data_IF_173570021860
#
_entry.id   IF_173570021860
#
_cell.length_a   1.000
_cell.length_b   1.000
_cell.length_c   1.000
_cell.angle_alpha   90.00
_cell.angle_beta   90.00
_cell.angle_gamma   90.00
#
_symmetry.space_group_name_H-M   'P 1'
#
loop_
_entity.id
_entity.type
_entity.pdbx_description
1 polymer ?
#
# COMPACT_ATOMS: atom_id res chain seq x y z
N UNK A 1 36.98 -6.39 0.17
CA UNK A 1 36.12 -5.02 0.07
C UNK A 1 35.06 -4.70 0.61
N UNK A 2 34.75 -4.39 1.33
CA UNK A 2 33.57 -3.69 2.44
C UNK A 2 32.94 -2.94 1.53
N UNK A 3 31.54 -3.14 1.51
CA UNK A 3 30.54 -1.91 0.60
C UNK A 3 29.18 -1.71 1.70
N UNK A 4 28.32 -0.65 0.97
CA UNK A 4 27.17 -0.68 1.58
C UNK A 4 26.41 -0.64 0.82
N UNK A 5 25.46 -1.51 0.77
CA UNK A 5 24.11 -1.75 -0.18
C UNK A 5 23.10 -0.19 0.00
N UNK A 6 22.94 0.12 -1.49
CA UNK A 6 21.74 1.25 -1.53
C UNK A 6 20.62 0.68 -2.34
N UNK A 7 20.65 -0.78 -2.79
CA UNK A 7 19.10 -1.45 -3.15
C UNK A 7 19.66 -2.80 -2.72
N UNK A 8 18.12 -3.29 -2.82
CA UNK A 8 17.98 -4.70 -2.23
C UNK A 8 18.61 -5.07 -3.31
N UNK A 9 20.06 -6.86 -2.55
CA UNK A 9 20.06 -7.72 -4.08
C UNK A 9 20.07 -8.67 -2.82
N UNK A 10 19.36 -9.59 -3.91
CA UNK A 10 19.12 -11.06 -3.46
C UNK A 10 19.76 -11.76 -3.01
N UNK A 11 21.17 -11.61 -3.84
CA UNK A 11 22.15 -12.45 -3.18
C UNK A 11 23.44 -12.26 -2.20
N UNK A 12 23.05 -10.82 -1.91
CA UNK A 12 24.43 -9.94 -1.07
C UNK A 12 23.28 -9.64 0.37
N UNK A 13 22.39 -8.61 0.20
CA UNK A 13 21.48 -8.19 1.01
C UNK A 13 20.64 -7.18 1.05
N UNK A 14 20.66 -6.52 1.98
CA UNK A 14 19.39 -5.45 2.08
C UNK A 14 20.06 -4.17 1.83
N UNK A 15 19.22 -3.04 1.34
CA UNK A 15 19.47 -1.71 1.38
C UNK A 15 20.13 -1.17 2.75
N UNK A 16 21.51 -0.47 2.58
CA UNK A 16 21.90 -0.13 3.92
C UNK A 16 22.69 -1.08 4.66
N UNK A 17 22.56 -2.70 4.39
CA UNK A 17 23.44 -3.19 4.86
C UNK A 17 25.23 -3.52 4.46
N UNK A 18 25.88 -3.57 5.17
CA UNK A 18 27.35 -3.54 5.10
C UNK A 18 27.75 -4.64 4.57
N UNK A 19 28.26 -5.65 3.42
CA UNK A 19 28.68 -6.69 2.74
C UNK A 19 30.24 -6.81 2.64
N UNK A 20 30.59 -7.79 2.37
CA UNK A 20 31.96 -7.85 2.00
C UNK A 20 31.75 -8.49 0.64
N UNK A 21 32.53 -8.31 -0.10
CA UNK A 21 32.48 -8.52 -1.56
C UNK A 21 34.28 -8.59 -2.29
N UNK A 22 34.49 -9.52 -3.20
CA UNK A 22 35.05 -9.29 -3.97
C UNK A 22 35.90 -8.00 -4.48
N UNK A 23 37.00 -7.17 -4.72
CA UNK A 23 37.19 -6.09 -4.95
C UNK A 23 36.79 -5.52 -6.67
N UNK A 24 37.28 -6.90 -7.22
CA UNK A 24 37.04 -6.67 -8.11
C UNK A 24 35.47 -6.66 -8.82
N UNK A 25 34.65 -7.67 -8.13
CA UNK A 25 33.13 -6.99 -8.28
C UNK A 25 32.87 -5.85 -8.01
N UNK A 26 33.08 -5.40 -6.01
CA UNK A 26 32.77 -4.20 -6.33
C UNK A 26 33.28 -3.02 -7.24
N UNK A 27 34.07 -3.30 -7.61
CA UNK A 27 34.99 -2.01 -8.49
C UNK A 27 34.06 -2.23 -9.98
N UNK A 28 34.10 -3.30 -10.28
CA UNK A 28 33.33 -3.46 -12.24
C UNK A 28 31.64 -3.38 -12.16
N UNK A 29 30.98 -3.79 -11.25
CA UNK A 29 29.85 -4.31 -11.31
C UNK A 29 28.96 -2.98 -9.97
N UNK A 30 29.40 -3.08 -8.69
CA UNK A 30 28.51 -2.71 -7.66
C UNK A 30 28.60 -1.06 -7.52
N UNK A 31 29.97 -0.50 -7.79
CA UNK A 31 30.36 1.02 -8.21
C UNK A 31 30.22 1.72 -8.96
N UNK A 32 30.18 1.19 -10.43
CA UNK A 32 29.35 1.87 -11.20
C UNK A 32 28.50 1.73 -11.43
N UNK A 33 27.85 0.93 -11.31
CA UNK A 33 26.32 1.21 -11.16
C UNK A 33 25.29 1.97 -10.17
N UNK A 34 25.98 2.51 -9.11
CA UNK A 34 25.93 2.95 -7.57
C UNK A 34 24.84 2.35 -7.39
N UNK A 35 24.77 1.27 -7.11
CA UNK A 35 24.28 -0.19 -6.51
C UNK A 35 24.46 -0.17 -5.01
N UNK A 36 25.71 -0.05 -4.89
CA UNK A 36 26.69 0.06 -3.86
C UNK A 36 27.88 1.62 -3.52
N UNK A 37 28.15 1.77 -2.26
CA UNK A 37 29.18 2.56 -2.14
C UNK A 37 30.52 1.89 -1.22
N UNK A 38 31.68 2.19 -1.20
CA UNK A 38 32.28 2.05 -0.27
C UNK A 38 32.12 2.27 1.14
N UNK A 39 32.46 1.23 1.96
CA UNK A 39 32.44 1.46 3.08
C UNK A 39 32.96 2.28 4.09
N UNK A 40 32.82 3.38 4.04
CA UNK A 40 33.75 4.50 4.88
C UNK A 40 33.36 5.26 5.77
N UNK A 41 33.32 5.63 6.83
CA UNK A 41 32.57 6.10 8.22
C UNK A 41 32.12 7.31 7.64
N UNK A 42 32.09 8.38 6.78
CA UNK A 42 31.63 9.30 6.24
C UNK A 42 29.88 8.90 5.66
N UNK A 43 30.42 7.30 4.34
CA UNK A 43 29.45 6.60 3.51
C UNK A 43 28.16 6.04 4.88
N UNK A 44 29.01 5.19 6.00
CA UNK A 44 27.90 4.63 6.77
C UNK A 44 26.95 5.71 7.43
N UNK A 45 27.64 6.97 8.16
CA UNK A 45 26.45 8.20 8.42
C UNK A 45 25.72 8.18 7.15
N UNK A 46 25.64 8.51 6.28
CA UNK A 46 24.84 9.13 4.80
C UNK A 46 23.86 8.31 5.17
N UNK A 47 24.04 6.88 4.84
CA UNK A 47 23.71 5.84 4.96
C UNK A 47 22.44 5.44 5.91
N UNK A 48 23.03 5.96 7.14
CA UNK A 48 22.55 5.56 8.21
C UNK A 48 20.97 6.41 8.61
N UNK A 49 21.49 7.81 8.35
CA UNK A 49 20.54 9.19 7.94
C UNK A 49 19.92 8.73 6.82
N UNK A 50 19.67 8.00 5.87
CA UNK A 50 18.79 8.18 4.71
C UNK A 50 17.72 7.11 5.22
N UNK A 51 18.30 5.76 6.19
CA UNK A 51 17.91 4.83 6.36
C UNK A 51 16.40 5.45 7.69
N UNK A 52 17.25 6.18 8.73
CA UNK A 52 16.58 6.61 9.57
C UNK A 52 15.24 7.76 8.96
N UNK A 53 15.68 8.37 7.99
CA UNK A 53 14.74 9.24 7.32
C UNK A 53 13.83 8.50 6.73
N UNK A 54 14.22 7.38 6.27
CA UNK A 54 13.17 6.49 5.28
C UNK A 54 11.89 5.49 6.16
N UNK A 55 12.72 5.54 7.37
CA UNK A 55 11.79 4.77 8.89
C UNK A 55 10.80 6.15 9.12
N UNK A 56 11.18 6.91 9.39
CA UNK A 56 10.71 8.39 9.95
C UNK A 56 9.41 8.55 8.24
N UNK A 57 9.35 8.52 7.75
CA UNK A 57 8.48 8.51 6.42
C UNK A 57 7.50 7.51 6.25
N UNK A 58 7.61 6.03 7.02
CA UNK A 58 6.90 5.20 6.41
C UNK A 58 6.43 5.21 8.26
N UNK A 59 6.98 5.44 9.20
CA UNK A 59 5.91 5.48 10.43
C UNK A 59 5.15 6.83 10.22
N UNK A 60 5.04 7.63 9.76
CA UNK A 60 3.97 8.68 9.34
C UNK A 60 3.13 8.24 8.60
N UNK A 61 3.51 7.81 7.29
CA UNK A 61 2.53 7.52 6.96
C UNK A 61 1.76 6.05 7.03
N UNK A 62 2.08 5.20 7.64
CA UNK A 62 1.78 4.36 8.81
C UNK A 62 0.20 4.72 9.64
N UNK A 63 1.03 5.77 10.15
CA UNK A 63 0.11 6.49 11.17
C UNK A 63 -1.19 7.24 10.71
N UNK A 64 -0.99 7.97 9.34
CA UNK A 64 -1.82 8.72 8.86
C UNK A 64 -2.66 7.78 7.87
N UNK A 65 -2.36 6.53 7.54
CA UNK A 65 -3.25 5.69 7.28
C UNK A 65 -4.11 5.00 8.10
N UNK A 66 -3.53 4.67 9.31
CA UNK A 66 -4.25 4.44 10.64
C UNK A 66 -5.45 5.37 10.66
N UNK A 67 -5.03 6.44 10.74
CA UNK A 67 -6.26 7.42 11.27
C UNK A 67 -6.94 7.30 10.32
N UNK A 68 -6.75 7.33 8.58
CA UNK A 68 -7.84 7.03 7.64
C UNK A 68 -8.54 5.88 7.94
N UNK A 69 -8.09 4.85 8.39
CA UNK A 69 -8.64 3.26 8.57
C UNK A 69 -9.72 3.72 9.53
N UNK A 70 -9.10 4.47 10.68
CA UNK A 70 -10.54 4.85 11.64
C UNK A 70 -12.02 5.57 11.54
N UNK A 71 -11.02 6.40 10.67
CA UNK A 71 -12.76 7.14 9.87
C UNK A 71 -13.16 6.93 8.82
N UNK A 72 -12.66 6.04 7.85
CA UNK A 72 -13.41 4.99 6.70
C UNK A 72 -14.38 3.80 7.49
N UNK A 73 -13.63 3.20 8.73
CA UNK A 73 -14.38 2.10 9.46
C UNK A 73 -15.88 2.47 10.40
N UNK A 74 -15.81 4.00 10.37
CA UNK A 74 -16.98 4.20 11.04
C UNK A 74 -18.27 4.79 9.98
N UNK A 75 -17.90 4.80 8.60
CA UNK A 75 -18.35 4.76 7.67
C UNK A 75 -19.11 3.65 7.01
N UNK A 76 -20.60 3.87 6.68
CA UNK A 76 -21.50 2.91 6.17
C UNK A 76 -21.90 3.46 4.62
N UNK A 77 -21.15 2.97 3.44
CA UNK A 77 -21.78 3.91 2.52
C UNK A 77 -23.15 2.74 1.90
N UNK A 78 -23.66 3.74 0.93
CA UNK A 78 -25.01 3.36 0.41
C UNK A 78 -25.02 3.38 -0.75
N UNK A 79 -25.44 2.26 -1.43
CA UNK A 79 -25.69 2.35 -3.20
C UNK A 79 -26.36 2.01 -3.40
N UNK A 80 -27.80 2.92 -4.32
CA UNK A 80 -28.56 2.30 -4.99
C UNK A 80 -28.40 1.26 -6.04
N UNK A 81 -28.91 0.68 -6.33
CA UNK A 81 -28.86 -0.35 -7.75
C UNK A 81 -30.45 -1.24 -8.25
N UNK A 82 -30.14 -0.66 -9.89
CA UNK A 82 -31.75 -1.95 -9.95
C UNK A 82 -31.53 -3.40 -9.66
N UNK A 83 -32.51 -4.15 -8.59
CA UNK A 83 -32.26 -5.90 -8.72
C UNK A 83 -33.50 -6.36 -8.70
N UNK A 84 -33.39 -7.17 -9.44
CA UNK A 84 -34.79 -8.17 -9.80
C UNK A 84 -35.41 -8.75 -8.56
N UNK A 85 -36.59 -9.46 -8.98
CA UNK A 85 -37.17 -10.26 -7.84
C UNK A 85 -36.61 -10.94 -6.86
N UNK A 86 -35.25 -11.75 -6.64
CA UNK A 86 -34.35 -12.50 -6.25
C UNK A 86 -33.47 -11.94 -5.42
N UNK A 87 -34.25 -10.54 -5.09
CA UNK A 87 -32.45 -9.66 -4.48
C UNK A 87 -31.07 -9.88 -5.39
N UNK A 88 -30.92 -10.22 -6.26
CA UNK A 88 -29.83 -9.80 -7.52
C UNK A 88 -30.24 -8.60 -8.29
N UNK A 89 -28.74 -7.88 -8.05
CA UNK A 89 -29.05 -6.95 -8.80
C UNK A 89 -28.42 -7.20 -10.09
N UNK A 90 -29.02 -6.13 -11.33
CA UNK A 90 -29.22 -6.60 -12.92
C UNK A 90 -27.39 -6.12 -13.42
N UNK A 91 -26.61 -5.27 -12.10
CA UNK A 91 -25.05 -4.81 -12.76
C UNK A 91 -25.10 -5.95 -11.42
N UNK A 92 -23.45 -5.24 -11.28
CA UNK A 92 -22.51 -5.46 -9.90
C UNK A 92 -22.07 -4.46 -9.26
N UNK A 93 -21.38 -4.05 -7.95
CA UNK A 93 -20.71 -3.35 -7.28
C UNK A 93 -19.31 -3.59 -7.36
N UNK A 94 -18.77 -2.51 -7.96
CA UNK A 94 -17.13 -2.92 -8.36
C UNK A 94 -16.33 -2.04 -7.73
N UNK A 95 -14.87 -2.67 -7.38
CA UNK A 95 -14.05 -1.43 -6.44
C UNK A 95 -13.90 0.02 -6.95
N UNK A 96 -14.25 -0.27 -8.21
CA UNK A 96 -14.58 1.52 -9.21
C UNK A 96 -15.75 2.39 -8.31
N UNK A 97 -16.61 1.61 -8.11
CA UNK A 97 -18.17 1.97 -7.67
C UNK A 97 -17.14 2.70 -6.18
N UNK A 98 -17.08 1.47 -5.02
CA UNK A 98 -16.61 1.51 -3.63
C UNK A 98 -15.86 3.00 -3.72
N UNK A 99 -14.68 3.00 -4.70
CA UNK A 99 -13.69 4.38 -4.94
C UNK A 99 -14.59 5.64 -5.13
N UNK A 100 -15.42 5.43 -5.91
CA UNK A 100 -16.33 6.76 -6.69
C UNK A 100 -17.21 7.11 -5.33
N UNK A 101 -17.61 6.54 -4.46
CA UNK A 101 -18.76 6.62 -3.26
C UNK A 101 -17.72 6.91 -2.02
N UNK A 102 -16.31 6.54 -1.70
CA UNK A 102 -15.16 7.03 -0.86
C UNK A 102 -15.30 8.92 -1.52
N UNK A 103 -14.70 8.64 -2.75
CA UNK A 103 -14.40 10.28 -3.44
C UNK A 103 -15.60 11.47 -3.08
N UNK A 104 -16.85 10.81 -3.16
CA UNK A 104 -17.79 11.87 -2.52
C UNK A 104 -17.84 11.74 -1.29
N UNK A 105 -17.24 11.51 -0.44
CA UNK A 105 -17.35 11.55 1.23
C UNK A 105 -16.05 12.52 1.26
N UNK A 106 -15.49 12.71 0.60
CA UNK A 106 -13.93 13.82 0.45
C UNK A 106 -12.71 12.50 0.89
N UNK A 107 -12.67 11.00 0.96
CA UNK A 107 -11.86 10.17 0.72
C UNK A 107 -11.30 10.08 -0.27
N UNK A 108 -9.39 10.23 -0.23
CA UNK A 108 -9.26 10.15 -1.87
C UNK A 108 -8.46 8.84 -1.69
N UNK A 109 -9.53 7.60 -2.09
CA UNK A 109 -8.59 6.28 -2.09
C UNK A 109 -8.84 5.32 -3.64
N UNK A 110 -7.53 4.84 -3.55
CA UNK A 110 -7.46 4.20 -5.19
C UNK A 110 -8.44 2.82 -5.25
N UNK A 111 -9.01 2.49 -6.24
CA UNK A 111 -9.63 1.14 -6.69
C UNK A 111 -8.58 -0.41 -6.38
N UNK A 112 -7.51 0.40 -6.41
CA UNK A 112 -6.37 -0.87 -6.50
C UNK A 112 -6.02 -1.16 -4.96
N UNK A 113 -5.77 0.20 -4.08
CA UNK A 113 -6.48 -0.33 -2.46
C UNK A 113 -7.61 -1.16 -2.13
N UNK A 114 -8.77 -1.27 -2.42
CA UNK A 114 -10.13 -1.65 -2.28
C UNK A 114 -10.08 -3.22 -2.77
N UNK A 115 -9.45 -4.28 -1.78
CA UNK A 115 -9.74 -5.87 -1.70
C UNK A 115 -11.42 -6.34 -1.86
N UNK A 116 -11.60 -6.43 -3.31
CA UNK A 116 -12.98 -6.75 -3.51
C UNK A 116 -13.11 -8.49 -4.70
N UNK A 117 -12.84 -9.56 -3.57
CA UNK A 117 -12.67 -10.45 -4.38
C UNK A 117 -13.94 -11.01 -5.32
N UNK A 118 -15.03 -11.07 -5.13
CA UNK A 118 -15.85 -10.36 -6.17
C UNK A 118 -16.84 -9.70 -5.93
N UNK A 119 -17.58 -9.31 -6.86
CA UNK A 119 -18.64 -8.20 -7.35
C UNK A 119 -19.56 -8.25 -6.89
N UNK A 120 -20.20 -7.29 -6.00
CA UNK A 120 -20.97 -7.50 -5.25
C UNK A 120 -22.72 -7.34 -6.15
N UNK A 121 -23.36 -8.58 -5.63
CA UNK A 121 -24.78 -8.62 -6.95
C UNK A 121 -25.78 -8.91 -6.09
N UNK A 122 -25.67 -8.69 -5.24
CA UNK A 122 -26.75 -9.17 -4.01
C UNK A 122 -27.27 -7.60 -3.16
N UNK A 123 -28.30 -7.69 -2.88
CA UNK A 123 -28.93 -6.12 -1.39
C UNK A 123 -28.61 -6.56 -0.63
N UNK A 124 -28.08 -5.72 0.41
CA UNK A 124 -28.23 -6.12 1.87
C UNK A 124 -26.36 -5.11 2.04
N UNK A 125 -26.15 -5.09 3.18
CA UNK A 125 -24.53 -4.68 3.82
C UNK A 125 -23.51 -6.52 3.82
N UNK A 126 -22.77 -5.67 2.72
CA UNK A 126 -21.56 -6.04 2.44
C UNK A 126 -19.82 -5.35 2.78
N UNK A 127 -19.11 -6.42 3.50
CA UNK A 127 -18.05 -6.02 3.88
C UNK A 127 -17.04 -5.71 3.04
N UNK A 128 -16.04 -4.51 2.70
CA UNK A 128 -15.42 -4.24 1.87
C UNK A 128 -14.05 -4.33 2.62
N UNK A 129 -12.92 -5.20 1.92
CA UNK A 129 -11.44 -4.57 2.56
C UNK A 129 -11.29 -3.58 1.67
N UNK A 130 -10.29 -2.62 2.50
CA UNK A 130 -9.83 -1.57 2.12
C UNK A 130 -8.01 -1.34 2.22
N UNK A 131 -7.33 -1.81 1.86
CA UNK A 131 -5.68 -1.39 2.32
C UNK A 131 -4.84 -0.59 1.84
N UNK A 132 -4.50 0.16 3.03
CA UNK A 132 -4.53 1.52 3.03
C UNK A 132 -2.85 1.93 2.76
N UNK A 133 -2.05 0.92 3.77
CA UNK A 133 -0.42 0.82 3.99
C UNK A 133 -0.37 -0.72 3.88
N UNK A 134 0.61 -1.15 3.68
CA UNK A 134 1.80 -2.39 4.04
C UNK A 134 0.58 -3.26 5.10
N UNK A 135 1.09 -2.50 6.16
CA UNK A 135 0.46 -3.02 7.57
C UNK A 135 -1.13 -2.66 7.94
N UNK A 136 -1.34 -1.67 6.95
CA UNK A 136 -2.83 -1.27 7.59
C UNK A 136 -4.07 -1.01 6.55
N UNK A 137 -4.78 -2.04 7.14
CA UNK A 137 -6.45 -2.26 5.91
C UNK A 137 -7.48 -1.90 7.39
N UNK A 138 -8.44 -1.85 6.30
CA UNK A 138 -9.90 -1.65 6.99
C UNK A 138 -10.81 -2.33 6.45
N UNK A 139 -11.76 -2.52 6.98
CA UNK A 139 -13.43 -3.18 6.40
C UNK A 139 -14.40 -1.95 6.67
N UNK A 140 -14.54 -1.35 5.36
CA UNK A 140 -15.76 -0.92 5.13
C UNK A 140 -17.39 -1.31 4.83
N UNK A 141 -18.49 -1.04 5.49
CA UNK A 141 -19.75 -1.42 5.45
C UNK A 141 -20.38 -0.89 3.92
N UNK A 142 -20.92 -1.60 2.87
CA UNK A 142 -21.50 -0.89 1.73
C UNK A 142 -22.63 -1.63 2.28
N UNK A 143 -24.04 -0.83 2.06
CA UNK A 143 -25.28 -1.29 1.63
C UNK A 143 -25.45 -1.40 0.56
N UNK A 144 -26.15 -1.87 0.28
CA UNK A 144 -26.26 -1.70 -1.43
C UNK A 144 -28.38 -2.05 -1.02
N UNK A 145 -28.60 -0.96 -1.74
CA UNK A 145 -30.35 -0.71 -1.73
C UNK A 145 -31.01 -0.71 -3.16
N UNK A 146 -32.14 -0.78 -2.93
CA UNK A 146 -32.65 -0.91 -4.40
C UNK A 146 -33.05 0.21 -4.87
N UNK A 147 -32.71 0.60 -6.16
CA UNK A 147 -33.29 1.62 -7.20
C UNK A 147 -34.03 1.57 -7.10
N UNK A 148 -35.29 2.78 -7.46
CA UNK A 148 -37.05 2.86 -7.92
C UNK A 148 -37.07 2.88 -8.90
#
# INVERSE_FOLDING_TARGET
MEVILREDIEKLGARGEVVKVAAGYARNFLLPRRIAVPATDSNKKIVEQEKQSHLRKEAKLAGEAQDLAKMISALTLTVARKAGESDHLFGSVTANDVADLLAAQHYNVDRRKIQLEEPIRTLGEHKVTVKLHREVSTEITVNVTREE
#
